data_IF_699680328187
#
_entry.id   IF_699680328187
#
_cell.length_a   1.000
_cell.length_b   1.000
_cell.length_c   1.000
_cell.angle_alpha   90.00
_cell.angle_beta   90.00
_cell.angle_gamma   90.00
#
_symmetry.space_group_name_H-M   'P 1'
#
loop_
_entity.id
_entity.type
_entity.pdbx_description
1 polymer ?
#
# COMPACT_ATOMS: atom_id res chain seq x y z
N UNK A 1 -5.00 -0.15 -35.90
CA UNK A 1 -4.08 0.00 -34.69
C UNK A 1 -4.66 -1.11 -34.08
N UNK A 2 -3.40 -2.04 -33.53
CA UNK A 2 -3.57 -3.10 -32.26
C UNK A 2 -3.94 -2.66 -31.27
N UNK A 3 -5.40 -2.74 -30.55
CA UNK A 3 -6.29 -3.30 -29.44
C UNK A 3 -5.33 -3.56 -28.45
N UNK A 4 -6.08 -3.41 -26.66
CA UNK A 4 -5.94 -4.11 -26.11
C UNK A 4 -6.70 -4.16 -24.71
N UNK A 5 -6.92 -5.06 -23.91
CA UNK A 5 -8.03 -4.85 -22.38
C UNK A 5 -7.90 -3.94 -21.89
N UNK A 6 -8.50 -3.09 -21.26
CA UNK A 6 -8.05 -2.41 -20.04
C UNK A 6 -9.99 -2.09 -19.04
N UNK A 7 -9.41 -2.15 -17.76
CA UNK A 7 -10.16 -1.64 -16.99
C UNK A 7 -10.14 -0.23 -16.56
N UNK A 8 -11.12 0.76 -16.96
CA UNK A 8 -10.98 2.22 -16.91
C UNK A 8 -12.13 2.66 -15.77
N UNK A 9 -12.26 3.21 -15.37
CA UNK A 9 -13.02 4.32 -13.88
C UNK A 9 -13.12 5.71 -15.26
N UNK A 10 -14.31 5.44 -15.70
CA UNK A 10 -15.16 7.27 -15.92
C UNK A 10 -15.77 7.62 -14.25
N UNK A 11 -14.23 8.80 -13.81
CA UNK A 11 -14.52 9.09 -12.90
C UNK A 11 -15.98 10.10 -12.23
N UNK A 12 -16.54 10.90 -13.43
CA UNK A 12 -18.08 11.56 -13.21
C UNK A 12 -18.82 10.66 -12.90
N UNK A 13 -19.01 9.58 -13.79
CA UNK A 13 -20.50 8.94 -13.19
C UNK A 13 -19.83 7.28 -12.22
N UNK A 14 -18.44 7.36 -11.83
CA UNK A 14 -18.30 5.99 -11.26
C UNK A 14 -18.27 5.03 -11.70
N UNK A 15 -18.22 4.96 -12.80
CA UNK A 15 -18.45 3.75 -13.44
C UNK A 15 -17.01 3.07 -14.14
N UNK A 16 -16.79 1.84 -13.48
CA UNK A 16 -15.63 0.46 -13.89
C UNK A 16 -16.32 0.15 -15.17
N UNK A 17 -15.53 -0.07 -16.44
CA UNK A 17 -15.79 -1.19 -17.59
C UNK A 17 -14.48 -1.62 -17.86
N UNK A 18 -14.56 -3.18 -18.15
CA UNK A 18 -13.63 -3.21 -19.05
C UNK A 18 -13.89 -3.56 -20.43
N UNK A 19 -12.81 -2.54 -21.53
CA UNK A 19 -13.35 -2.62 -22.63
C UNK A 19 -11.67 -2.12 -23.26
N UNK A 20 -11.92 -2.76 -24.93
CA UNK A 20 -10.81 -2.38 -25.83
C UNK A 20 -10.04 -1.07 -25.84
N UNK A 21 -9.15 -0.69 -25.63
CA UNK A 21 -8.71 0.57 -26.21
C UNK A 21 -7.48 0.50 -26.98
N UNK A 22 -6.75 1.44 -28.10
CA UNK A 22 -5.68 1.58 -28.71
C UNK A 22 -4.48 1.30 -27.96
N UNK A 23 -3.96 0.29 -28.31
CA UNK A 23 -2.39 -0.27 -27.38
C UNK A 23 -1.25 0.85 -27.57
N UNK A 24 -1.06 1.45 -26.57
CA UNK A 24 -0.08 1.98 -26.21
C UNK A 24 1.36 2.23 -27.25
N UNK A 25 1.94 3.22 -27.53
CA UNK A 25 3.63 3.51 -27.96
C UNK A 25 4.24 4.15 -27.43
N UNK A 26 5.45 3.71 -27.29
CA UNK A 26 6.41 4.03 -25.84
C UNK A 26 6.61 5.16 -26.58
N UNK A 27 6.74 6.27 -26.02
CA UNK A 27 7.65 7.57 -26.88
C UNK A 27 9.05 7.94 -26.02
N UNK A 28 9.50 8.55 -26.34
CA UNK A 28 11.13 8.83 -26.07
C UNK A 28 11.35 9.18 -24.66
N UNK A 29 11.57 8.11 -23.89
CA UNK A 29 12.36 8.27 -22.41
C UNK A 29 11.39 7.24 -21.70
N UNK A 30 10.34 6.82 -22.53
CA UNK A 30 9.24 5.27 -21.98
C UNK A 30 9.78 4.13 -22.24
N UNK A 31 8.31 2.77 -21.68
CA UNK A 31 8.87 2.11 -21.67
C UNK A 31 7.49 1.55 -22.08
N UNK A 32 7.26 -0.08 -22.94
CA UNK A 32 5.69 -0.38 -22.57
C UNK A 32 6.07 -1.74 -22.10
N UNK A 33 5.22 -2.18 -20.96
CA UNK A 33 5.33 -3.04 -20.40
C UNK A 33 4.43 -3.70 -20.82
N UNK A 34 4.45 -5.43 -20.61
CA UNK A 34 3.44 -5.82 -20.51
C UNK A 34 2.76 -6.58 -18.96
N UNK A 35 1.59 -6.38 -19.10
CA UNK A 35 1.26 -6.23 -17.36
C UNK A 35 1.59 -8.18 -17.38
N UNK A 36 2.26 -8.21 -16.16
CA UNK A 36 1.98 -10.04 -15.57
C UNK A 36 0.97 -10.03 -14.65
N UNK A 37 0.76 -9.39 -14.06
CA UNK A 37 0.35 -9.03 -12.05
C UNK A 37 0.19 -7.32 -12.21
N UNK A 38 -1.39 -7.27 -11.52
CA UNK A 38 -1.71 -5.76 -11.10
C UNK A 38 -2.60 -6.00 -9.75
N UNK A 39 -2.04 -5.61 -8.56
CA UNK A 39 -2.82 -5.55 -7.55
C UNK A 39 -4.00 -5.00 -7.88
N UNK A 40 -4.96 -5.22 -6.47
CA UNK A 40 -6.15 -4.48 -6.08
C UNK A 40 -6.04 -4.21 -5.13
N UNK A 41 -6.30 -3.04 -4.42
CA UNK A 41 -6.01 -2.44 -3.44
C UNK A 41 -7.46 -1.23 -3.17
N UNK A 42 -7.73 -1.40 -1.72
CA UNK A 42 -8.76 -0.38 -1.15
C UNK A 42 -8.71 1.25 -1.74
N UNK A 43 -7.13 1.52 -1.84
CA UNK A 43 -7.50 2.52 -2.57
C UNK A 43 -8.24 3.08 -4.30
N UNK A 44 -8.35 1.72 -4.72
CA UNK A 44 -9.37 1.91 -6.36
C UNK A 44 -10.57 1.93 -5.89
N UNK A 45 -11.07 0.97 -4.48
CA UNK A 45 -12.32 1.22 -4.04
C UNK A 45 -12.63 2.58 -3.82
N UNK A 46 -11.86 3.43 -3.34
CA UNK A 46 -11.93 4.97 -3.15
C UNK A 46 -12.20 5.24 -4.15
N UNK A 47 -11.36 5.38 -5.11
CA UNK A 47 -11.27 6.26 -6.81
C UNK A 47 -12.18 5.91 -7.50
N UNK A 48 -13.42 4.53 -7.24
CA UNK A 48 -14.45 4.41 -7.61
C UNK A 48 -15.57 4.89 -6.72
N UNK A 49 -15.46 4.84 -5.55
CA UNK A 49 -16.61 5.32 -4.82
C UNK A 49 -16.84 7.06 -4.63
N UNK A 50 -15.33 7.51 -5.14
CA UNK A 50 -14.92 8.76 -4.84
C UNK A 50 -14.56 9.47 -3.51
N UNK A 51 -14.79 8.71 -2.87
CA UNK A 51 -13.68 8.86 -1.32
C UNK A 51 -12.18 9.98 -1.58
N UNK A 52 -11.55 9.12 -2.44
CA UNK A 52 -9.90 9.42 -3.44
C UNK A 52 -10.55 10.14 -4.33
N UNK A 53 -9.82 11.54 -5.10
CA UNK A 53 -10.50 12.34 -5.72
C UNK A 53 -8.95 11.94 -6.79
N UNK A 54 -8.72 11.91 -8.24
CA UNK A 54 -7.55 12.29 -9.16
C UNK A 54 -7.51 13.79 -9.28
N UNK A 55 -6.54 14.88 -8.60
CA UNK A 55 -6.93 16.26 -8.19
C UNK A 55 -6.06 16.16 -9.65
N UNK A 56 -4.53 15.45 -10.44
CA UNK A 56 -4.18 15.46 -11.44
C UNK A 56 -4.37 15.16 -12.54
N UNK A 57 -5.69 14.32 -12.70
CA UNK A 57 -6.19 13.87 -14.01
C UNK A 57 -6.60 14.79 -14.88
N UNK A 58 -5.76 14.19 -16.08
CA UNK A 58 -6.38 14.98 -17.63
C UNK A 58 -7.53 14.29 -18.05
N UNK A 59 -8.65 14.89 -18.36
CA UNK A 59 -9.80 14.30 -18.91
C UNK A 59 -10.41 13.54 -17.53
N UNK A 60 -12.00 12.51 -18.10
CA UNK A 60 -12.65 11.90 -17.04
C UNK A 60 -12.31 10.65 -17.37
N UNK A 61 -11.48 9.76 -17.59
CA UNK A 61 -11.00 8.48 -17.57
C UNK A 61 -9.66 8.10 -17.38
N UNK A 62 -9.85 6.92 -16.27
CA UNK A 62 -8.07 6.98 -16.32
C UNK A 62 -8.84 5.04 -16.47
N UNK A 63 -7.64 4.52 -16.50
CA UNK A 63 -7.16 3.03 -16.10
C UNK A 63 -6.29 2.90 -14.90
N UNK A 64 -7.62 1.90 -14.21
CA UNK A 64 -6.93 1.69 -12.75
C UNK A 64 -5.71 1.03 -12.65
N UNK A 65 -5.00 0.30 -11.29
CA UNK A 65 -4.13 -0.11 -10.75
C UNK A 65 -2.75 0.46 -10.81
N UNK A 66 -2.19 0.89 -10.04
CA UNK A 66 -1.04 0.96 -9.08
C UNK A 66 0.13 -0.02 -8.54
N UNK A 67 -0.34 -1.09 -8.55
CA UNK A 67 0.47 -2.14 -8.05
C UNK A 67 0.85 -3.01 -9.15
N UNK A 68 1.82 -2.75 -9.97
CA UNK A 68 1.98 -3.69 -11.52
C UNK A 68 3.42 -3.80 -11.60
N UNK A 69 3.49 -5.39 -11.97
CA UNK A 69 4.87 -5.72 -12.47
C UNK A 69 4.35 -6.45 -13.61
N UNK A 70 5.66 -6.67 -14.62
CA UNK A 70 5.07 -7.03 -15.72
C UNK A 70 7.13 -7.07 -16.13
N UNK A 71 6.74 -7.49 -18.17
CA UNK A 71 7.92 -8.05 -18.58
C UNK A 71 8.06 -6.50 -19.82
N UNK A 72 8.78 -5.91 -19.92
CA UNK A 72 9.42 -5.28 -21.01
C UNK A 72 8.92 -5.35 -22.03
N UNK A 73 8.22 -5.09 -23.13
CA UNK A 73 7.87 -5.29 -24.34
C UNK A 73 8.47 -4.36 -25.37
N UNK A 74 8.06 -3.16 -25.29
CA UNK A 74 8.93 -2.37 -26.23
C UNK A 74 9.89 -0.94 -25.46
N UNK A 75 10.66 -0.50 -25.89
CA UNK A 75 11.47 0.76 -25.36
C UNK A 75 11.24 1.68 -26.47
N UNK A 76 10.97 2.90 -25.79
CA UNK A 76 11.10 3.80 -26.91
C UNK A 76 12.08 4.67 -27.25
N UNK A 77 12.07 6.01 -28.01
CA UNK A 77 13.70 6.69 -27.93
C UNK A 77 14.43 7.10 -27.08
N UNK A 78 16.08 6.87 -26.64
CA UNK A 78 16.81 7.20 -26.27
C UNK A 78 16.84 6.73 -24.54
N UNK A 79 15.65 5.19 -24.63
CA UNK A 79 15.89 4.74 -23.33
C UNK A 79 17.21 3.37 -23.73
N UNK A 80 18.44 3.63 -22.81
CA UNK A 80 19.47 2.68 -22.69
C UNK A 80 19.69 1.88 -21.58
N UNK A 81 18.82 1.87 -20.39
CA UNK A 81 18.60 1.56 -19.42
C UNK A 81 18.25 0.52 -18.66
N UNK A 82 17.02 0.06 -20.15
CA UNK A 82 16.09 -0.82 -20.21
C UNK A 82 16.34 -1.87 -21.31
N UNK A 83 15.83 -3.13 -20.89
CA UNK A 83 15.86 -3.64 -22.42
C UNK A 83 14.62 -4.32 -22.49
N UNK A 84 13.76 -4.76 -23.97
CA UNK A 84 12.76 -5.66 -23.63
C UNK A 84 13.06 -6.85 -23.49
N UNK A 85 12.62 -7.86 -22.85
CA UNK A 85 12.36 -8.79 -21.74
C UNK A 85 12.67 -9.03 -20.70
N UNK A 86 13.27 -7.69 -19.96
CA UNK A 86 13.40 -7.76 -19.07
C UNK A 86 12.24 -7.73 -17.60
N UNK A 87 12.10 -8.32 -16.69
CA UNK A 87 11.45 -8.29 -15.42
C UNK A 87 11.35 -6.83 -15.03
N UNK A 88 10.16 -6.40 -14.58
CA UNK A 88 10.08 -4.93 -13.73
C UNK A 88 9.30 -5.04 -12.99
N UNK A 89 9.08 -4.04 -12.12
CA UNK A 89 8.12 -3.73 -11.17
C UNK A 89 8.09 -1.91 -11.33
N UNK A 90 6.78 -1.59 -11.57
CA UNK A 90 6.78 -0.47 -12.03
C UNK A 90 6.18 0.38 -10.28
N UNK A 91 7.01 1.84 -10.37
CA UNK A 91 6.71 2.38 -9.40
C UNK A 91 4.82 3.11 -9.36
N UNK A 92 4.29 3.47 -7.79
CA UNK A 92 3.15 2.98 -7.79
C UNK A 92 2.94 4.75 -8.20
N UNK A 93 4.13 6.04 -7.98
CA UNK A 93 3.86 7.30 -8.28
C UNK A 93 5.26 7.39 -9.57
N UNK A 94 4.63 9.11 -10.00
CA UNK A 94 6.21 9.25 -10.74
C UNK A 94 6.06 11.24 -9.82
N UNK A 95 7.60 11.66 -9.98
CA UNK A 95 7.70 12.95 -9.62
C UNK A 95 7.97 13.55 -10.98
N UNK A 96 7.03 14.38 -11.05
CA UNK A 96 6.86 15.21 -12.30
C UNK A 96 7.05 16.81 -11.74
N UNK A 97 7.83 17.31 -11.91
CA UNK A 97 8.29 19.13 -11.72
C UNK A 97 7.77 19.46 -10.40
N UNK A 98 8.28 18.27 -9.50
CA UNK A 98 7.97 18.65 -7.78
C UNK A 98 6.70 17.96 -7.44
N UNK A 99 5.68 17.25 -8.20
CA UNK A 99 4.42 17.19 -7.91
C UNK A 99 4.62 15.40 -8.27
N UNK A 100 3.93 14.67 -7.37
CA UNK A 100 3.75 12.96 -7.57
C UNK A 100 2.30 12.79 -7.89
N UNK A 101 2.63 12.41 -8.91
CA UNK A 101 1.36 11.76 -9.82
C UNK A 101 1.35 10.44 -9.77
N UNK A 102 0.07 9.92 -9.26
CA UNK A 102 -0.22 8.11 -8.32
C UNK A 102 -0.59 7.69 -10.09
N UNK A 103 0.13 6.35 -10.37
CA UNK A 103 -0.33 5.65 -11.76
C UNK A 103 -1.73 4.96 -11.33
N UNK A 104 -2.83 4.40 -12.15
CA UNK A 104 -3.61 4.35 -11.97
C UNK A 104 -4.79 5.54 -11.35
N UNK A 105 -4.32 6.64 -11.02
CA UNK A 105 -5.09 7.72 -10.50
C UNK A 105 -5.18 8.77 -10.90
N UNK A 106 -4.05 9.64 -11.36
CA UNK A 106 -3.61 10.68 -12.25
C UNK A 106 -3.10 10.20 -13.72
N UNK A 107 -3.20 9.34 -13.53
CA UNK A 107 -2.78 8.62 -15.23
C UNK A 107 -2.92 7.27 -15.12
N UNK A 108 -2.63 6.60 -16.39
CA UNK A 108 -3.54 5.13 -16.56
C UNK A 108 -2.06 4.27 -15.73
N UNK A 109 -3.31 3.50 -15.61
CA UNK A 109 -2.43 2.73 -14.35
C UNK A 109 -2.10 0.64 -14.94
N UNK A 110 -2.04 -0.17 -14.25
CA UNK A 110 -1.70 -1.63 -15.02
C UNK A 110 -2.74 -2.40 -14.83
N UNK A 111 -4.08 -1.88 -14.55
CA UNK A 111 -4.92 -2.81 -15.11
C UNK A 111 -5.48 -3.11 -16.96
N UNK A 112 -4.72 -3.48 -17.32
CA UNK A 112 -4.50 -3.81 -18.63
C UNK A 112 -3.71 -4.48 -18.91
N UNK A 113 -3.74 -4.90 -20.22
CA UNK A 113 -2.55 -5.58 -21.22
C UNK A 113 -1.05 -5.16 -21.36
N UNK A 114 -0.99 -4.29 -21.56
CA UNK A 114 0.06 -3.38 -21.23
C UNK A 114 0.16 -1.87 -20.52
N UNK A 115 1.26 -1.78 -20.03
CA UNK A 115 0.77 -0.15 -19.27
C UNK A 115 2.56 0.66 -19.92
N UNK A 116 2.29 1.96 -20.11
CA UNK A 116 3.39 2.86 -20.24
C UNK A 116 3.91 3.06 -19.02
N UNK A 117 5.59 2.93 -19.24
CA UNK A 117 5.90 4.31 -18.10
C UNK A 117 7.53 4.60 -18.36
N UNK A 118 7.69 5.96 -17.82
CA UNK A 118 9.03 6.24 -17.87
C UNK A 118 9.89 5.29 -17.13
N UNK A 119 11.00 4.90 -18.23
CA UNK A 119 12.44 3.87 -17.98
C UNK A 119 13.11 4.23 -16.73
N UNK A 120 12.47 5.26 -15.89
CA UNK A 120 13.54 5.62 -14.56
C UNK A 120 12.45 5.46 -13.56
N UNK A 121 11.06 5.46 -13.74
CA UNK A 121 9.85 4.68 -12.81
C UNK A 121 9.72 3.39 -12.61
N UNK A 122 10.82 2.26 -12.37
CA UNK A 122 10.56 1.08 -12.19
C UNK A 122 11.76 0.30 -11.63
N UNK A 123 11.66 -0.63 -10.94
CA UNK A 123 13.03 -1.30 -10.40
C UNK A 123 13.12 -2.36 -11.55
N UNK A 124 14.63 -3.02 -11.31
CA UNK A 124 14.49 -4.60 -11.78
C UNK A 124 13.48 -5.56 -11.19
N UNK A 125 13.03 -6.53 -11.55
CA UNK A 125 12.14 -7.46 -10.71
C UNK A 125 13.39 -8.73 -10.84
N UNK A 126 13.36 -9.07 -9.62
CA UNK A 126 14.30 -10.24 -9.70
C UNK A 126 13.52 -11.50 -10.27
N UNK A 127 14.39 -12.85 -9.95
CA UNK A 127 14.18 -13.58 -10.93
C UNK A 127 13.15 -14.72 -9.68
N UNK A 128 13.55 -14.42 -8.53
CA UNK A 128 13.83 -15.11 -7.62
C UNK A 128 12.02 -14.97 -6.67
N UNK A 129 11.45 -13.58 -7.30
CA UNK A 129 10.47 -12.95 -7.08
C UNK A 129 9.18 -12.77 -7.75
N UNK A 130 8.28 -14.21 -7.66
CA UNK A 130 6.99 -13.93 -8.50
C UNK A 130 6.65 -12.59 -9.28
N UNK A 131 5.82 -12.70 -10.18
CA UNK A 131 5.45 -10.79 -10.52
C UNK A 131 3.89 -10.77 -9.61
N UNK A 132 3.13 -12.10 -8.87
CA UNK A 132 2.06 -11.20 -8.08
C UNK A 132 2.92 -11.46 -6.64
N UNK A 133 3.70 -11.51 -6.34
CA UNK A 133 4.73 -10.61 -4.70
C UNK A 133 5.15 -9.45 -5.46
N UNK A 134 6.00 -9.15 -6.51
CA UNK A 134 6.50 -8.05 -7.23
C UNK A 134 5.36 -7.01 -7.36
N UNK A 135 4.40 -7.10 -7.87
CA UNK A 135 3.17 -6.63 -8.16
C UNK A 135 2.57 -5.56 -6.91
N UNK A 136 2.86 -6.20 -5.69
CA UNK A 136 2.20 -5.34 -4.36
C UNK A 136 3.19 -4.38 -3.76
N UNK A 137 4.34 -4.93 -3.98
CA UNK A 137 5.56 -4.23 -3.16
C UNK A 137 5.39 -2.75 -3.30
N UNK A 138 5.21 -1.90 -4.65
CA UNK A 138 5.28 -0.35 -4.94
C UNK A 138 4.28 -0.12 -4.30
N UNK A 139 2.77 -0.41 -3.47
CA UNK A 139 2.25 0.43 -2.51
C UNK A 139 2.00 -0.79 -1.15
N UNK A 140 1.46 -2.22 -1.20
CA UNK A 140 0.96 -2.31 -0.58
C UNK A 140 2.33 -2.52 0.89
N UNK A 141 3.63 -2.85 0.31
CA UNK A 141 4.57 -2.85 1.55
C UNK A 141 5.15 -1.47 1.53
N UNK A 142 5.62 -1.05 0.18
CA UNK A 142 6.41 0.38 0.46
C UNK A 142 6.00 1.75 1.28
N UNK A 143 4.15 1.54 0.94
CA UNK A 143 4.12 2.32 2.03
C UNK A 143 3.73 2.09 3.57
N UNK A 144 3.55 0.99 3.95
CA UNK A 144 4.05 0.81 5.54
C UNK A 144 5.42 1.24 5.75
N UNK A 145 6.75 1.20 4.43
CA UNK A 145 7.55 1.23 4.54
C UNK A 145 8.21 2.55 5.29
N UNK A 146 7.63 3.74 4.22
CA UNK A 146 8.25 4.88 4.18
C UNK A 146 7.45 5.44 5.40
N UNK A 147 5.96 4.95 5.90
CA UNK A 147 5.24 5.35 7.04
C UNK A 147 6.23 4.96 8.41
N UNK A 148 7.16 3.93 8.74
CA UNK A 148 7.67 3.00 9.90
C UNK A 148 9.64 4.00 9.30
N UNK A 149 9.86 3.78 8.57
CA UNK A 149 11.44 4.56 8.13
C UNK A 149 11.82 5.75 7.86
N UNK A 150 10.65 6.12 7.27
CA UNK A 150 10.93 7.72 7.24
C UNK A 150 9.67 8.85 8.15
N UNK A 151 8.35 8.82 8.01
CA UNK A 151 7.67 9.27 8.75
C UNK A 151 7.80 9.28 10.24
N UNK A 152 7.88 7.98 10.68
CA UNK A 152 7.90 7.80 12.36
C UNK A 152 9.59 8.05 12.45
N UNK A 153 10.40 7.28 11.99
CA UNK A 153 11.82 7.20 12.21
C UNK A 153 11.55 6.06 13.12
N UNK A 154 11.00 4.52 12.49
CA UNK A 154 11.24 3.69 14.24
C UNK A 154 12.53 3.02 14.57
N UNK A 155 12.79 3.20 15.11
CA UNK A 155 14.27 2.45 15.56
C UNK A 155 14.59 1.40 16.28
N UNK A 156 15.17 -0.08 16.10
CA UNK A 156 15.39 -0.88 16.85
C UNK A 156 14.83 -0.72 18.58
N UNK A 157 14.18 -1.45 19.32
CA UNK A 157 13.82 -1.80 20.35
C UNK A 157 12.58 -0.78 20.49
N UNK A 158 12.20 0.39 19.75
CA UNK A 158 10.65 0.81 20.03
C UNK A 158 9.76 -0.17 19.99
N UNK A 159 8.45 0.33 20.89
CA UNK A 159 7.32 0.20 20.99
C UNK A 159 6.70 0.45 20.30
N UNK A 160 5.72 -0.35 18.87
CA UNK A 160 5.20 0.27 18.11
C UNK A 160 3.92 -0.91 18.00
N UNK A 161 2.43 -0.10 17.61
CA UNK A 161 1.50 -0.69 17.46
C UNK A 161 0.74 -0.63 15.89
N UNK A 162 -0.05 -1.12 15.53
CA UNK A 162 -0.71 -0.52 14.58
C UNK A 162 -1.99 -1.19 14.29
N UNK A 163 -2.75 -0.35 13.98
CA UNK A 163 -4.40 -0.51 14.09
C UNK A 163 -5.02 -0.63 12.98
N UNK A 164 -5.33 -1.89 12.46
CA UNK A 164 -5.90 -2.04 11.28
C UNK A 164 -5.15 -3.25 10.20
N UNK A 165 -5.43 -4.22 10.22
CA UNK A 165 -4.03 -5.57 9.91
C UNK A 165 -4.94 -5.89 8.48
N UNK A 166 -5.47 -5.21 7.86
CA UNK A 166 -5.91 -5.53 6.12
C UNK A 166 -4.90 -5.52 5.66
N UNK A 167 -5.08 -5.48 4.18
CA UNK A 167 -4.00 -5.26 3.33
C UNK A 167 -2.42 -4.26 3.04
N UNK A 168 -2.47 -3.22 4.01
CA UNK A 168 -1.23 -2.39 4.35
C UNK A 168 -0.72 -3.12 5.49
N UNK A 169 -1.52 -3.07 6.84
CA UNK A 169 -1.20 -3.62 8.24
C UNK A 169 -0.38 -4.90 8.24
N UNK A 170 -0.51 -5.97 7.67
CA UNK A 170 -0.09 -6.53 7.68
C UNK A 170 1.36 -6.91 7.65
N UNK A 171 1.50 -5.85 6.55
CA UNK A 171 3.01 -6.02 5.72
C UNK A 171 3.62 -4.79 6.70
N UNK A 172 2.83 -3.42 7.58
CA UNK A 172 3.37 -2.91 8.54
C UNK A 172 4.49 -4.02 9.82
N UNK A 173 3.29 -4.43 10.40
CA UNK A 173 3.73 -5.77 11.07
C UNK A 173 5.32 -6.27 10.85
N UNK A 174 5.56 -6.69 9.55
CA UNK A 174 6.35 -7.87 8.73
C UNK A 174 7.40 -6.87 8.79
N UNK A 175 7.39 -5.31 8.18
CA UNK A 175 8.17 -4.19 8.08
C UNK A 175 8.52 -3.57 9.85
N UNK A 176 7.80 -3.99 10.73
CA UNK A 176 8.50 -3.44 12.23
C UNK A 176 8.94 -4.45 12.36
N UNK A 177 8.84 -6.11 12.52
CA UNK A 177 9.48 -6.87 12.74
C UNK A 177 10.90 -6.61 11.87
N UNK A 178 10.90 -6.34 10.73
CA UNK A 178 12.23 -6.28 9.85
C UNK A 178 13.65 -5.03 10.32
N UNK A 179 13.03 -3.98 10.46
CA UNK A 179 13.69 -2.91 11.28
C UNK A 179 13.76 -2.87 12.79
N UNK A 180 13.51 -3.81 13.71
CA UNK A 180 13.83 -4.50 14.88
C UNK A 180 13.13 -3.81 15.78
N UNK A 181 11.63 -3.47 15.99
CA UNK A 181 10.70 -2.80 16.82
C UNK A 181 10.33 -4.01 18.18
N UNK A 182 10.27 -3.81 19.10
CA UNK A 182 9.86 -4.55 19.85
C UNK A 182 9.42 -4.09 20.92
N UNK A 183 8.57 -3.98 21.94
CA UNK A 183 7.18 -5.19 21.06
C UNK A 183 6.37 -4.08 20.10
N UNK A 184 5.70 -5.48 19.24
CA UNK A 184 4.97 -5.03 18.70
C UNK A 184 3.52 -4.96 18.62
N UNK A 185 2.64 -4.23 18.73
CA UNK A 185 1.29 -4.78 19.01
C UNK A 185 0.17 -4.20 17.82
N UNK A 186 -0.57 -5.91 17.61
CA UNK A 186 -1.46 -5.46 15.96
C UNK A 186 -3.09 -5.48 16.78
N UNK A 187 -4.02 -4.30 16.73
CA UNK A 187 -4.82 -3.81 17.00
C UNK A 187 -6.11 -4.24 15.26
N UNK A 188 -6.65 -5.25 15.45
CA UNK A 188 -8.00 -5.18 14.62
C UNK A 188 -9.28 -5.95 15.10
N UNK A 189 -9.99 -5.98 14.35
CA UNK A 189 -11.77 -6.15 15.05
C UNK A 189 -11.91 -7.65 14.63
N UNK A 190 -11.49 -8.24 13.12
CA UNK A 190 -11.31 -9.10 13.14
C UNK A 190 -10.40 -10.46 13.26
N UNK A 191 -11.03 -11.33 13.64
CA UNK A 191 -9.92 -12.08 14.77
C UNK A 191 -8.95 -13.31 13.65
N UNK A 192 -9.41 -13.15 12.46
CA UNK A 192 -8.47 -13.60 11.24
C UNK A 192 -7.56 -12.91 10.69
N UNK A 193 -7.75 -11.55 11.11
CA UNK A 193 -6.24 -10.69 11.15
C UNK A 193 -5.31 -10.38 12.10
N UNK A 194 -5.91 -10.84 13.03
CA UNK A 194 -5.51 -10.65 14.88
C UNK A 194 -4.99 -11.88 14.73
N UNK A 195 -4.89 -13.01 14.10
CA UNK A 195 -4.49 -14.46 13.93
C UNK A 195 -2.69 -14.07 13.02
N UNK A 196 -3.56 -13.65 11.86
CA UNK A 196 -2.25 -13.40 10.26
C UNK A 196 -1.35 -11.96 10.86
N UNK A 197 -1.47 -11.33 12.09
CA UNK A 197 -0.83 -10.28 12.51
C UNK A 197 0.23 -11.28 13.42
N UNK A 198 0.18 -11.95 14.61
CA UNK A 198 1.19 -13.18 15.04
C UNK A 198 1.69 -13.41 14.40
N UNK A 199 1.14 -14.61 12.89
CA UNK A 199 1.83 -15.21 12.35
C UNK A 199 3.05 -13.95 11.32
N UNK A 200 2.91 -12.92 11.46
CA UNK A 200 3.45 -11.87 10.39
C UNK A 200 4.85 -11.11 12.01
N UNK A 201 4.51 -11.58 12.88
CA UNK A 201 5.58 -11.36 13.50
C UNK A 201 5.21 -10.28 15.15
N UNK A 202 3.70 -9.76 14.83
CA UNK A 202 3.24 -8.97 16.04
C UNK A 202 3.44 -9.78 17.33
N UNK A 203 3.46 -8.98 18.30
CA UNK A 203 4.07 -10.07 19.71
C UNK A 203 2.81 -10.26 20.49
N UNK A 204 1.83 -9.52 20.03
CA UNK A 204 0.48 -9.43 20.96
C UNK A 204 -0.44 -9.33 20.02
N UNK A 205 -2.07 -9.47 20.03
CA UNK A 205 -2.96 -9.16 18.71
C UNK A 205 -3.92 -8.98 19.67
N UNK A 206 -4.90 -7.72 19.61
CA UNK A 206 -5.73 -6.90 20.22
C UNK A 206 -6.87 -6.71 19.41
N UNK A 207 -8.40 -6.88 20.06
CA UNK A 207 -9.46 -6.30 19.77
C UNK A 207 -9.69 -5.29 20.35
N UNK A 208 -9.74 -4.22 19.14
CA UNK A 208 -10.33 -2.82 19.57
C UNK A 208 -11.28 -2.37 20.39
N UNK A 209 -12.06 -3.38 20.71
CA UNK A 209 -13.55 -3.17 21.59
C UNK A 209 -13.40 -3.97 22.91
N UNK A 210 -12.02 -4.49 23.09
CA UNK A 210 -11.32 -4.89 24.31
C UNK A 210 -11.34 -4.14 25.00
N UNK A 211 -12.19 -3.80 26.61
CA UNK A 211 -12.19 -2.78 26.79
C UNK A 211 -10.22 -2.75 28.18
N UNK A 212 -9.55 -4.25 28.33
CA UNK A 212 -8.48 -4.08 28.56
C UNK A 212 -7.51 -3.89 27.94
N UNK A 213 -7.81 -3.28 26.28
CA UNK A 213 -6.53 -3.06 25.53
C UNK A 213 -5.64 -2.21 26.14
N UNK A 214 -6.02 -1.15 26.81
CA UNK A 214 -4.87 -0.18 27.45
C UNK A 214 -4.01 -0.90 28.51
N UNK A 215 -4.62 -1.59 29.50
CA UNK A 215 -3.83 -2.17 30.49
C UNK A 215 -2.93 -3.44 29.57
N UNK A 216 -3.50 -3.81 28.79
CA UNK A 216 -2.47 -5.15 27.34
C UNK A 216 -1.40 -4.17 26.74
N UNK A 217 -1.51 -3.30 26.44
CA UNK A 217 -0.48 -2.19 25.68
C UNK A 217 0.45 -2.02 26.79
N UNK A 218 -0.27 -1.47 27.96
CA UNK A 218 1.11 -1.23 29.55
C UNK A 218 1.53 -2.50 29.95
N UNK A 219 1.26 -3.32 30.14
CA UNK A 219 1.44 -4.62 30.33
C UNK A 219 2.83 -5.49 29.50
N UNK A 220 2.82 -5.08 28.08
CA UNK A 220 3.77 -5.51 27.43
C UNK A 220 5.06 -4.86 27.03
N UNK A 221 4.51 -3.16 26.89
CA UNK A 221 5.72 -2.01 27.06
C UNK A 221 6.21 -1.79 28.41
N UNK A 222 6.01 -2.63 29.72
CA UNK A 222 6.37 -1.83 31.28
C UNK A 222 6.10 -0.65 31.42
N UNK A 223 4.36 -0.44 30.92
CA UNK A 223 3.92 0.92 31.93
C UNK A 223 4.39 1.97 30.49
N UNK A 224 5.52 2.12 29.70
CA UNK A 224 5.71 3.16 28.87
C UNK A 224 5.26 3.85 27.93
N UNK A 225 3.91 2.52 27.65
CA UNK A 225 3.33 3.16 26.20
C UNK A 225 3.91 2.59 25.18
N UNK A 226 3.42 3.42 23.87
CA UNK A 226 3.73 2.80 22.53
C UNK A 226 4.83 3.79 22.33
N UNK A 227 6.08 4.13 21.15
CA UNK A 227 7.06 5.36 20.64
C UNK A 227 6.24 5.86 19.45
N UNK A 228 5.86 4.62 18.59
CA UNK A 228 4.39 4.47 17.37
C UNK A 228 4.16 4.03 17.11
N UNK A 229 2.47 4.52 17.22
CA UNK A 229 1.45 3.97 16.54
C UNK A 229 0.91 4.17 14.75
N UNK A 230 0.68 2.93 14.19
CA UNK A 230 0.26 3.32 12.67
C UNK A 230 -1.66 3.46 12.53
N UNK A 231 -2.13 4.17 11.88
CA UNK A 231 -3.64 4.04 11.87
C UNK A 231 -3.49 3.49 10.32
N UNK A 232 -3.69 2.03 9.66
CA UNK A 232 -4.28 1.97 8.60
C UNK A 232 -5.72 1.95 8.10
N UNK A 233 -6.12 2.09 9.25
CA UNK A 233 -7.55 1.56 9.16
C UNK A 233 -8.89 2.67 9.12
N UNK A 234 -8.41 4.15 8.87
CA UNK A 234 -8.70 5.74 8.60
C UNK A 234 -9.96 5.49 9.77
N UNK A 235 -10.21 5.24 11.06
CA UNK A 235 -11.16 5.27 11.59
C UNK A 235 -11.24 6.27 13.01
N UNK A 236 -12.21 7.06 12.76
CA UNK A 236 -11.75 8.15 14.30
C UNK A 236 -11.63 7.47 15.77
N UNK A 237 -12.04 6.42 15.87
CA UNK A 237 -12.21 6.04 16.92
C UNK A 237 -10.85 5.41 17.48
N UNK A 238 -10.12 4.46 16.26
CA UNK A 238 -8.76 4.14 16.01
C UNK A 238 -8.17 5.13 16.47
N UNK A 239 -8.32 5.78 15.91
CA UNK A 239 -7.01 6.98 16.36
C UNK A 239 -6.63 7.85 17.58
N UNK A 240 -7.94 8.34 18.04
CA UNK A 240 -8.41 8.01 19.86
C UNK A 240 -7.50 7.19 20.53
N UNK A 241 -8.22 5.87 20.75
CA UNK A 241 -7.20 4.59 20.96
C UNK A 241 -6.21 4.37 20.84
N UNK A 242 -5.42 4.88 19.56
CA UNK A 242 -4.19 4.83 19.16
C UNK A 242 -3.42 6.05 20.39
N UNK A 243 -3.58 7.53 19.63
CA UNK A 243 -3.28 8.40 21.23
C UNK A 243 -3.47 7.68 22.35
N UNK A 244 -4.37 7.47 23.15
CA UNK A 244 -4.57 6.90 24.17
C UNK A 244 -3.16 6.47 24.53
N UNK A 245 -2.64 5.36 24.09
CA UNK A 245 -1.82 4.19 24.35
C UNK A 245 -0.06 4.74 24.27
N UNK A 246 -0.20 6.01 23.53
CA UNK A 246 1.54 6.05 22.82
C UNK A 246 1.96 6.85 24.27
N UNK A 247 3.47 6.56 24.31
CA UNK A 247 4.87 7.05 25.32
C UNK A 247 4.20 8.35 25.55
N UNK A 248 4.79 9.05 26.30
CA UNK A 248 5.77 10.49 26.22
C UNK A 248 6.53 10.37 24.50
N UNK A 249 5.89 11.74 23.95
CA UNK A 249 6.78 12.11 22.88
C UNK A 249 6.78 10.92 21.66
N UNK A 250 5.72 10.16 21.74
CA UNK A 250 5.14 9.09 20.46
C UNK A 250 4.34 9.47 19.70
N UNK A 251 4.45 9.22 18.63
CA UNK A 251 3.55 9.64 17.54
C UNK A 251 2.90 8.57 17.09
N UNK A 252 1.56 9.15 16.60
CA UNK A 252 0.64 8.37 15.34
C UNK A 252 0.90 9.22 13.92
N UNK A 253 0.74 7.91 13.29
CA UNK A 253 1.19 8.10 11.78
C UNK A 253 -0.13 7.82 11.36
N UNK A 254 -0.98 8.62 10.33
CA UNK A 254 -2.05 8.31 9.64
C UNK A 254 -1.72 7.82 8.52
N UNK A 255 -2.17 6.90 7.74
CA UNK A 255 -1.95 6.29 6.77
C UNK A 255 -3.01 5.94 6.06
N UNK A 256 -4.39 5.58 6.58
CA UNK A 256 -5.52 5.13 6.15
C UNK A 256 -6.44 6.23 5.66
N UNK A 257 -6.87 5.85 4.31
CA UNK A 257 -7.85 7.22 4.08
C UNK A 257 -8.79 7.46 4.72
N UNK A 258 -9.18 8.33 4.81
CA UNK A 258 -10.73 8.64 5.20
C UNK A 258 -10.84 10.48 5.02
N UNK A 259 -12.41 10.52 5.05
CA UNK A 259 -12.90 12.60 5.11
C UNK A 259 -13.53 12.55 5.85
N UNK A 260 -13.11 11.81 7.17
CA UNK A 260 -13.57 12.13 9.00
C UNK A 260 -12.69 12.94 9.86
N UNK A 261 -13.28 13.35 10.58
CA UNK A 261 -12.13 14.61 11.32
C UNK A 261 -11.50 13.70 11.97
N UNK A 262 -9.98 14.10 12.40
CA UNK A 262 -9.77 13.83 13.53
C UNK A 262 -9.58 14.27 14.72
N UNK A 263 -9.84 13.64 16.08
CA UNK A 263 -10.72 13.77 17.24
C UNK A 263 -9.48 13.92 18.37
N UNK A 264 -8.86 14.66 19.21
CA UNK A 264 -8.54 14.47 20.31
C UNK A 264 -8.74 14.78 21.71
N UNK A 265 -9.47 14.15 22.03
CA UNK A 265 -10.33 14.08 23.63
C UNK A 265 -9.97 14.53 24.91
N UNK A 266 -8.14 14.25 24.67
CA UNK A 266 -7.49 14.58 26.08
C UNK A 266 -6.43 15.72 25.21
N UNK A 267 -6.59 16.79 25.00
CA UNK A 267 -5.72 17.88 24.54
C UNK A 267 -4.37 18.08 25.40
N UNK A 268 -5.41 18.00 26.84
CA UNK A 268 -4.29 18.30 27.51
C UNK A 268 -3.01 17.21 28.29
N UNK A 269 -3.61 16.18 27.94
CA UNK A 269 -2.45 14.96 27.98
C UNK A 269 -1.76 14.92 26.93
N UNK A 270 -2.13 15.07 25.39
CA UNK A 270 -1.70 15.27 24.47
C UNK A 270 -0.57 15.95 24.39
N UNK A 271 -0.98 17.55 25.04
CA UNK A 271 0.44 18.47 24.74
C UNK A 271 1.05 18.69 26.20
N UNK A 272 0.28 17.92 27.55
CA UNK A 272 1.89 17.17 28.58
C UNK A 272 2.93 16.56 28.27
N UNK A 273 2.23 15.42 27.60
CA UNK A 273 3.17 14.08 26.91
C UNK A 273 3.95 14.38 25.79
N UNK A 274 3.58 15.93 25.03
CA UNK A 274 4.38 16.34 23.74
C UNK A 274 4.21 15.47 22.27
N UNK A 275 3.05 14.44 22.70
CA UNK A 275 2.83 13.77 21.42
C UNK A 275 2.69 14.31 20.35
N UNK A 276 2.71 13.62 19.27
CA UNK A 276 2.60 14.30 17.82
C UNK A 276 1.56 13.26 16.47
N UNK A 277 0.92 13.67 15.83
CA UNK A 277 0.72 13.38 14.89
C UNK A 277 0.65 13.55 13.52
N UNK A 278 0.54 12.65 12.60
CA UNK A 278 2.06 12.74 11.59
C UNK A 278 0.78 11.89 10.10
N UNK A 279 0.87 13.16 9.24
CA UNK A 279 0.22 12.37 7.99
C UNK A 279 1.10 11.34 6.99
N UNK A 280 1.05 10.27 6.47
CA UNK A 280 1.60 10.36 5.38
C UNK A 280 1.06 9.48 4.32
N UNK A 281 1.65 9.68 3.30
CA UNK A 281 1.09 9.26 1.98
C UNK A 281 2.23 8.48 1.05
N UNK A 282 2.25 6.95 0.46
CA UNK A 282 3.27 6.60 -0.70
C UNK A 282 4.44 6.26 0.20
N UNK A 283 5.25 6.49 -0.28
CA UNK A 283 6.96 6.57 -0.36
C UNK A 283 7.94 6.70 -1.62
N UNK A 284 9.07 7.11 -0.96
CA UNK A 284 10.17 7.63 -2.46
C UNK A 284 10.65 5.98 -2.40
N UNK A 285 9.96 5.88 -3.90
CA UNK A 285 9.86 4.64 -4.82
C UNK A 285 11.30 4.53 -4.95
N UNK A 286 12.20 5.47 -6.04
CA UNK A 286 13.72 5.05 -6.24
C UNK A 286 14.38 4.53 -4.98
N UNK A 287 14.26 4.89 -3.58
CA UNK A 287 15.12 4.63 -2.16
C UNK A 287 14.49 3.61 -1.71
N UNK A 288 13.01 3.46 -1.74
CA UNK A 288 12.68 2.11 -0.95
C UNK A 288 12.25 0.85 -1.61
N UNK A 289 12.00 0.79 -3.01
CA UNK A 289 11.61 -0.39 -3.59
C UNK A 289 13.10 -1.43 -4.26
N UNK A 290 14.01 -0.54 -4.03
CA UNK A 290 15.40 -1.20 -4.40
C UNK A 290 15.93 -2.30 -2.70
N UNK A 291 15.61 -1.49 -1.33
CA UNK A 291 16.00 -1.89 0.15
C UNK A 291 14.59 -3.47 0.18
N UNK A 292 13.68 -2.95 -0.24
CA UNK A 292 12.52 -4.17 -0.26
C UNK A 292 12.69 -5.33 -0.99
N UNK A 293 12.92 -5.08 -2.49
CA UNK A 293 13.48 -6.34 -3.25
C UNK A 293 14.25 -6.90 -2.60
N UNK A 294 15.93 -6.66 -1.91
CA UNK A 294 17.02 -7.01 -1.47
C UNK A 294 16.46 -7.48 -0.42
N UNK A 295 15.47 -7.03 0.35
CA UNK A 295 14.67 -7.90 1.76
C UNK A 295 13.79 -8.94 1.40
N UNK A 296 13.71 -9.15 0.04
CA UNK A 296 12.72 -10.23 0.02
C UNK A 296 13.34 -11.43 -0.20
N UNK A 297 15.20 -11.02 -1.34
CA UNK A 297 15.77 -11.58 -1.78
C UNK A 297 16.33 -12.58 -0.68
N UNK A 298 16.61 -11.34 -0.17
CA UNK A 298 17.42 -11.90 1.62
C UNK A 298 16.59 -13.12 2.42
N UNK A 299 15.24 -12.99 2.15
CA UNK A 299 14.25 -13.96 3.07
C UNK A 299 14.21 -13.01 4.59
N UNK A 300 14.27 -12.07 4.45
CA UNK A 300 13.60 -11.10 5.46
C UNK A 300 12.59 -10.53 5.71
N UNK A 301 11.72 -10.71 4.33
CA UNK A 301 10.44 -10.38 4.01
C UNK A 301 9.41 -11.10 2.88
N UNK A 302 8.60 -11.50 3.03
CA UNK A 302 7.92 -12.64 2.97
C UNK A 302 6.28 -12.55 2.20
N UNK A 303 6.20 -12.59 1.09
CA UNK A 303 4.51 -11.87 0.74
C UNK A 303 4.00 -12.70 0.03
N UNK A 304 4.19 -13.96 -0.61
CA UNK A 304 3.53 -15.32 -0.32
C UNK A 304 2.44 -15.73 0.16
N UNK A 305 1.84 -15.93 0.93
CA UNK A 305 0.62 -15.17 2.16
C UNK A 305 -0.10 -14.15 1.77
N UNK A 306 0.82 -13.27 1.15
CA UNK A 306 -0.44 -11.87 1.11
C UNK A 306 -1.25 -11.91 -0.14
N UNK A 307 -1.19 -12.99 -1.19
CA UNK A 307 -2.02 -12.91 -2.23
C UNK A 307 -3.11 -14.03 -1.84
N UNK A 308 -4.23 -13.61 -2.08
CA UNK A 308 -5.41 -14.39 -1.10
C UNK A 308 -6.33 -14.80 -2.49
N UNK A 309 -5.49 -14.72 -4.13
CA UNK A 309 -6.40 -14.73 -5.20
C UNK A 309 -6.24 -14.11 -6.58
N UNK A 310 -6.18 -14.89 -7.32
CA UNK A 310 -6.23 -14.36 -8.54
C UNK A 310 -6.88 -13.94 -9.42
N UNK A 311 -7.86 -13.31 -10.01
CA UNK A 311 -8.93 -13.04 -10.85
C UNK A 311 -8.11 -12.68 -12.34
N UNK A 312 -9.12 -12.86 -13.67
CA UNK A 312 -8.57 -12.24 -14.78
C UNK A 312 -8.97 -10.81 -14.91
N UNK A 313 -8.62 -10.31 -15.74
CA UNK A 313 -8.42 -8.95 -16.12
C UNK A 313 -9.82 -8.24 -16.05
N UNK A 314 -11.01 -9.27 -16.91
CA UNK A 314 -12.37 -9.12 -16.99
C UNK A 314 -13.38 -9.20 -15.93
N UNK A 315 -12.61 -9.48 -14.97
CA UNK A 315 -13.34 -10.18 -13.98
C UNK A 315 -12.87 -8.49 -12.76
N UNK A 316 -12.30 -7.83 -13.34
CA UNK A 316 -11.76 -6.11 -12.18
C UNK A 316 -12.84 -6.05 -11.48
N UNK A 317 -14.11 -5.91 -11.75
CA UNK A 317 -15.25 -5.27 -10.77
C UNK A 317 -15.90 -6.41 -10.25
N UNK A 318 -15.32 -7.70 -10.36
CA UNK A 318 -16.13 -8.96 -9.04
C UNK A 318 -14.48 -8.73 -7.79
N UNK A 319 -13.32 -8.39 -8.21
CA UNK A 319 -12.25 -8.11 -7.56
C UNK A 319 -12.08 -6.96 -6.64
N UNK A 320 -12.51 -5.66 -7.07
CA UNK A 320 -12.99 -4.81 -6.12
C UNK A 320 -14.44 -5.06 -5.51
N UNK A 321 -15.55 -5.70 -6.07
CA UNK A 321 -16.08 -6.01 -4.66
C UNK A 321 -16.26 -7.23 -3.56
N UNK A 322 -15.16 -8.40 -3.82
CA UNK A 322 -15.13 -8.89 -3.03
C UNK A 322 -13.81 -8.28 -1.78
N UNK A 323 -12.82 -7.02 -2.50
CA UNK A 323 -11.93 -6.21 -1.40
C UNK A 323 -12.96 -5.28 -0.57
N UNK A 324 -14.33 -4.91 -0.98
CA UNK A 324 -14.85 -3.87 -0.60
C UNK A 324 -15.60 -4.61 0.25
N UNK A 325 -16.13 -5.75 0.02
CA UNK A 325 -17.45 -6.20 1.02
C UNK A 325 -16.19 -7.29 2.56
N UNK A 326 -15.19 -7.47 1.85
CA UNK A 326 -13.93 -7.97 2.65
C UNK A 326 -13.87 -9.76 2.91
N UNK A 327 -14.68 -10.23 1.39
CA UNK A 327 -15.02 -11.29 1.39
C UNK A 327 -14.04 -12.36 0.91
N UNK A 328 -13.84 -13.38 2.49
CA UNK A 328 -13.08 -14.58 2.65
C UNK A 328 -11.72 -13.42 3.12
N UNK A 329 -12.31 -12.36 3.79
CA UNK A 329 -11.05 -11.37 4.29
C UNK A 329 -9.59 -11.33 3.41
N UNK A 330 -9.79 -10.82 2.13
CA UNK A 330 -8.70 -11.04 1.53
C UNK A 330 -7.35 -9.94 1.57
N UNK A 331 -5.81 -9.93 1.97
CA UNK A 331 -5.15 -9.43 1.53
C UNK A 331 -4.80 -8.32 0.60
N UNK A 332 -4.27 -9.18 -0.63
CA UNK A 332 -4.59 -8.78 -1.60
C UNK A 332 -5.16 -9.56 -2.60
N UNK A 333 -5.80 -9.08 -3.81
CA UNK A 333 -6.18 -9.53 -4.96
C UNK A 333 -5.76 -9.57 -5.98
N UNK A 334 -5.14 -10.55 -7.10
CA UNK A 334 -4.43 -9.77 -7.89
C UNK A 334 -5.15 -10.14 -9.84
N UNK A 335 -5.11 -9.19 -10.41
CA UNK A 335 -5.77 -9.38 -11.59
C UNK A 335 -4.63 -9.52 -12.70
N UNK A 336 -4.63 -10.62 -13.57
CA UNK A 336 -3.49 -10.93 -14.85
C UNK A 336 -4.53 -10.63 -16.04
N UNK A 337 -3.72 -10.24 -16.86
CA UNK A 337 -4.23 -9.77 -17.97
C UNK A 337 -4.69 -10.48 -18.87
#
# INVERSE_FOLDING_TARGET
METMLAARLHVPSRTLRVEEVPRPQPGPGEVLVKVEAAGVCLSDVHLIDGTLKPFLLRGDTVTLGHEVSGTIAEVGEGVTIRTPGQRVVLYAGELRDGVTYTRGVDYDGGWAEYALSAATAMAPLPDSIPFDQGAIIPDAVSTPWGAITETAAVRPAEAAGVWGVGGLGVHAVQVLRAVGACPIVAVDPNPVARERALAAGADIALDPADPGLREAVAAVTGGAGLAAAFDFAGVPAVREQAVSVLAPKGRLVLVGLTDQPLTLTDGTRFSYLQQRVLGHYGSDMPVALPKLLRLVQAGRLDFSGSISGTLPLGRAAEAVARLEKKEGDPIRLILRP
#
